data_IF_528247178604
#
_entry.id   IF_528247178604
#
_cell.length_a   1.000
_cell.length_b   1.000
_cell.length_c   1.000
_cell.angle_alpha   90.00
_cell.angle_beta   90.00
_cell.angle_gamma   90.00
#
_symmetry.space_group_name_H-M   'P 1'
#
loop_
_entity.id
_entity.type
_entity.pdbx_description
1 polymer ?
#
# COMPACT_ATOMS: atom_id res chain seq x y z
N UNK A 1 -17.78 -4.02 -1.13
CA UNK A 1 -17.70 -2.69 -1.91
C UNK A 1 -16.53 -3.23 -2.35
N UNK A 2 -16.34 -3.74 -3.42
CA UNK A 2 -15.23 -4.41 -4.66
C UNK A 2 -14.25 -3.10 -4.73
N UNK A 3 -13.04 -3.16 -4.41
CA UNK A 3 -12.14 -2.04 -5.04
C UNK A 3 -12.56 -2.09 -6.39
N UNK A 4 -12.20 -0.53 -6.90
CA UNK A 4 -12.04 -0.32 -8.81
C UNK A 4 -10.82 -1.22 -9.36
N UNK A 5 -9.95 -1.41 -7.88
CA UNK A 5 -8.90 -2.28 -9.31
C UNK A 5 -8.79 -3.73 -9.34
N UNK A 6 -8.16 -3.70 -10.25
CA UNK A 6 -8.14 -5.23 -10.49
C UNK A 6 -6.90 -5.94 -10.93
N UNK A 7 -6.96 -6.89 -10.84
CA UNK A 7 -5.72 -7.45 -10.33
C UNK A 7 -5.19 -8.45 -11.59
N UNK A 8 -4.41 -8.22 -12.90
CA UNK A 8 -4.14 -8.77 -13.76
C UNK A 8 -2.45 -9.45 -13.40
N UNK A 9 -2.07 -10.39 -14.92
CA UNK A 9 -0.55 -10.53 -14.57
C UNK A 9 0.05 -10.63 -15.99
N UNK A 10 1.28 -10.58 -16.24
CA UNK A 10 1.88 -9.81 -17.27
C UNK A 10 2.18 -11.20 -18.25
N UNK A 11 2.60 -11.40 -19.08
CA UNK A 11 3.11 -12.84 -20.42
C UNK A 11 4.74 -13.04 -19.45
N UNK A 12 5.22 -11.99 -18.48
CA UNK A 12 6.08 -12.66 -17.62
C UNK A 12 5.98 -13.01 -16.02
N UNK A 13 4.69 -13.08 -15.78
CA UNK A 13 4.02 -13.91 -14.35
C UNK A 13 3.82 -12.79 -13.71
N UNK A 14 4.55 -11.50 -14.14
CA UNK A 14 4.42 -10.54 -12.82
C UNK A 14 3.26 -9.65 -12.59
N UNK A 15 2.47 -9.01 -11.62
CA UNK A 15 1.10 -8.81 -11.40
C UNK A 15 1.55 -7.56 -11.38
N UNK A 16 0.51 -6.87 -11.95
CA UNK A 16 -0.14 -5.73 -12.00
C UNK A 16 -1.57 -5.16 -12.22
N UNK A 17 -2.05 -3.89 -11.58
CA UNK A 17 -3.19 -3.24 -11.16
C UNK A 17 -3.56 -2.27 -11.93
N UNK A 18 -5.04 -2.26 -12.61
CA UNK A 18 -5.92 -1.70 -13.14
C UNK A 18 -6.50 -0.97 -12.75
N UNK A 19 -7.32 0.35 -12.63
CA UNK A 19 -8.53 0.70 -12.20
C UNK A 19 -9.18 1.16 -13.05
N UNK A 20 -10.38 0.73 -13.61
CA UNK A 20 -11.36 0.95 -14.56
C UNK A 20 -11.68 2.44 -14.76
N UNK A 21 -11.50 2.61 -13.54
CA UNK A 21 -12.69 4.22 -13.43
C UNK A 21 -11.70 5.13 -14.07
N UNK A 22 -10.70 5.30 -13.65
CA UNK A 22 -9.93 6.80 -14.20
C UNK A 22 -8.51 5.69 -15.05
N UNK A 23 -8.73 4.25 -15.74
CA UNK A 23 -7.98 3.66 -17.06
C UNK A 23 -6.42 4.07 -16.40
N UNK A 24 -6.31 3.81 -14.92
CA UNK A 24 -5.03 3.69 -14.71
C UNK A 24 -3.84 2.32 -14.31
N UNK A 25 -2.64 2.14 -14.79
CA UNK A 25 -2.04 0.88 -15.00
C UNK A 25 -1.05 1.01 -13.76
N UNK A 26 -0.77 0.08 -12.92
CA UNK A 26 0.31 0.76 -11.45
C UNK A 26 0.94 -0.77 -11.33
N UNK A 27 2.22 -0.70 -11.27
CA UNK A 27 2.89 -2.51 -10.61
C UNK A 27 2.53 -2.20 -8.71
N UNK A 28 2.43 -1.21 -8.49
CA UNK A 28 2.41 -1.77 -6.50
C UNK A 28 1.00 -1.34 -6.47
N UNK A 29 0.45 -2.45 -5.41
CA UNK A 29 -0.59 -2.99 -4.77
C UNK A 29 -1.15 -1.77 -4.62
N UNK A 30 -2.71 -1.27 -4.78
CA UNK A 30 -3.78 -0.11 -3.84
C UNK A 30 -3.88 -0.20 -3.10
N UNK A 31 -3.89 -1.23 -1.22
CA UNK A 31 -3.89 -1.69 -0.59
C UNK A 31 -2.25 -0.74 0.02
N UNK A 32 -1.43 -0.97 -0.82
CA UNK A 32 -0.09 -0.47 -0.42
C UNK A 32 -0.10 0.73 -0.31
N UNK A 33 -0.53 1.49 -1.29
CA UNK A 33 -0.27 3.16 -1.24
C UNK A 33 -1.52 3.69 -0.11
N UNK A 34 -2.51 2.97 0.06
CA UNK A 34 -3.35 3.55 1.56
C UNK A 34 -1.85 3.66 2.85
N UNK A 35 -1.16 2.13 2.55
CA UNK A 35 -0.56 2.08 4.05
C UNK A 35 0.75 2.87 4.10
N UNK A 36 1.13 3.29 2.94
CA UNK A 36 2.04 4.05 2.26
C UNK A 36 2.05 5.26 2.89
N UNK A 37 0.86 6.01 2.72
CA UNK A 37 0.00 7.21 3.61
C UNK A 37 -0.01 7.40 4.65
N UNK A 38 -0.37 5.88 5.63
CA UNK A 38 -0.22 5.70 7.45
C UNK A 38 1.11 5.72 7.36
N UNK A 39 2.00 5.28 6.45
CA UNK A 39 3.12 5.27 6.97
C UNK A 39 3.86 6.52 7.27
N UNK A 40 3.21 7.78 6.46
CA UNK A 40 4.34 8.94 5.78
C UNK A 40 3.54 9.62 7.33
N UNK A 41 2.35 9.49 8.04
CA UNK A 41 1.77 10.02 8.44
C UNK A 41 2.82 9.89 10.00
N UNK A 42 3.43 8.93 10.18
CA UNK A 42 4.58 8.70 11.27
C UNK A 42 5.78 9.45 11.26
N UNK A 43 5.79 10.04 9.94
CA UNK A 43 6.90 11.13 10.20
C UNK A 43 7.23 12.04 11.06
N UNK A 44 6.14 12.35 11.39
CA UNK A 44 6.32 13.70 12.34
C UNK A 44 7.27 13.40 13.74
N UNK A 45 7.20 11.82 14.07
CA UNK A 45 7.60 11.77 15.01
C UNK A 45 9.04 11.73 15.31
N UNK A 46 9.94 12.92 15.88
CA UNK A 46 11.69 13.00 16.03
C UNK A 46 11.98 12.14 16.34
N UNK A 47 12.09 11.18 17.17
CA UNK A 47 13.10 9.64 17.54
C UNK A 47 12.80 8.74 16.29
N UNK A 48 13.81 8.56 15.48
CA UNK A 48 14.26 7.23 14.39
C UNK A 48 13.63 6.31 15.09
N UNK A 49 14.27 5.66 16.00
CA UNK A 49 14.04 4.97 17.08
C UNK A 49 12.37 4.40 17.33
N UNK A 50 11.69 4.91 17.63
CA UNK A 50 10.34 5.00 17.84
C UNK A 50 9.30 5.59 16.70
N UNK A 51 9.56 5.94 15.88
CA UNK A 51 9.41 6.12 14.50
C UNK A 51 9.45 5.03 13.58
N UNK A 52 10.08 4.27 13.53
CA UNK A 52 10.39 3.01 13.17
C UNK A 52 9.56 2.10 13.92
N UNK A 53 9.04 1.59 15.29
CA UNK A 53 8.14 1.05 16.34
C UNK A 53 6.73 1.14 15.35
N UNK A 54 6.27 3.05 15.49
CA UNK A 54 4.80 3.48 15.06
C UNK A 54 4.77 2.83 13.44
N UNK A 55 6.19 3.07 12.53
CA UNK A 55 5.78 2.47 11.22
C UNK A 55 5.59 0.49 11.27
N UNK A 56 6.39 -0.13 12.30
CA UNK A 56 5.86 -1.74 11.77
C UNK A 56 4.69 -1.63 12.61
N UNK A 57 3.90 -1.29 13.89
CA UNK A 57 2.81 -1.10 14.33
C UNK A 57 1.60 -0.66 13.60
N UNK A 58 1.78 -0.17 12.14
CA UNK A 58 0.71 0.35 11.53
C UNK A 58 0.81 -0.51 10.46
N UNK A 59 2.09 -0.90 9.62
CA UNK A 59 1.89 -2.50 8.92
C UNK A 59 1.69 -3.70 9.52
N UNK A 60 1.52 -3.99 10.49
CA UNK A 60 0.86 -5.40 11.51
C UNK A 60 -0.01 -4.88 11.61
N UNK A 61 -0.88 -3.96 11.70
CA UNK A 61 -2.31 -3.44 11.79
C UNK A 61 -3.03 -3.53 10.64
N UNK A 62 -2.18 -3.07 9.65
CA UNK A 62 -2.58 -3.57 7.92
C UNK A 62 -2.89 -4.75 7.00
N UNK A 63 -1.84 -5.83 7.66
CA UNK A 63 -1.62 -6.98 7.20
C UNK A 63 -2.42 -7.82 8.02
N UNK A 64 -2.54 -7.92 9.34
CA UNK A 64 -2.63 -8.82 10.11
C UNK A 64 -3.89 -8.72 10.76
N UNK A 65 -5.05 -7.53 10.43
CA UNK A 65 -5.85 -6.44 11.33
C UNK A 65 -7.26 -7.53 10.29
#
# INVERSE_FOLDING_TARGET
MDSPWQKFEDKDGFPYYINEDIKIQQWSHPKFADIRQRLDDCNYVKYSMYRVALKFRVLQNALFS
#
